data_IF_338183642922
#
_entry.id   IF_338183642922
#
_cell.length_a   1.000
_cell.length_b   1.000
_cell.length_c   1.000
_cell.angle_alpha   90.00
_cell.angle_beta   90.00
_cell.angle_gamma   90.00
#
_symmetry.space_group_name_H-M   'P 1'
#
loop_
_entity.id
_entity.type
_entity.pdbx_description
1 polymer ?
#
# COMPACT_ATOMS: atom_id res chain seq x y z
N UNK A 1 -17.87 -9.62 -7.75
CA UNK A 1 -17.44 -11.08 -7.65
C UNK A 1 -16.32 -11.04 -6.65
N UNK A 2 -15.93 -12.54 -6.18
CA UNK A 2 -15.45 -12.54 -4.80
C UNK A 2 -13.78 -13.12 -5.29
N UNK A 3 -12.32 -12.48 -4.98
CA UNK A 3 -11.06 -13.03 -4.94
C UNK A 3 -10.54 -13.74 -4.09
N UNK A 4 -10.01 -15.38 -3.82
CA UNK A 4 -9.81 -15.53 -3.27
C UNK A 4 -8.95 -15.18 -2.85
N UNK A 5 -8.23 -15.22 -1.69
CA UNK A 5 -6.50 -14.49 -0.88
C UNK A 5 -6.05 -15.74 -0.44
N UNK A 6 -4.88 -16.38 -0.89
CA UNK A 6 -4.06 -17.16 -0.41
C UNK A 6 -2.80 -16.92 0.94
N UNK A 7 -2.71 -17.15 2.36
CA UNK A 7 -1.31 -16.37 2.47
C UNK A 7 -0.58 -17.88 3.27
N UNK A 8 0.39 -18.26 2.21
CA UNK A 8 1.67 -19.13 2.05
C UNK A 8 1.79 -19.82 3.70
N UNK A 9 2.40 -18.55 4.30
CA UNK A 9 2.40 -19.28 5.94
C UNK A 9 1.70 -19.64 6.99
N UNK A 10 0.41 -19.42 6.68
CA UNK A 10 -0.81 -20.23 7.33
C UNK A 10 -1.92 -20.88 6.60
N UNK A 11 -1.69 -21.19 5.76
CA UNK A 11 -2.51 -21.99 4.81
C UNK A 11 -4.06 -21.93 4.69
N UNK A 12 -4.40 -20.35 5.18
CA UNK A 12 -5.78 -19.56 5.09
C UNK A 12 -6.32 -19.51 3.83
N UNK A 13 -7.43 -19.82 3.67
CA UNK A 13 -7.85 -19.02 2.48
C UNK A 13 -8.92 -17.80 2.88
N UNK A 14 -8.83 -16.71 2.18
CA UNK A 14 -9.90 -15.36 2.28
C UNK A 14 -10.59 -15.11 1.29
N UNK A 15 -11.82 -15.54 1.25
CA UNK A 15 -12.69 -15.39 0.47
C UNK A 15 -13.38 -13.71 0.42
N UNK A 16 -12.56 -12.80 -0.24
CA UNK A 16 -12.74 -11.28 -0.20
C UNK A 16 -13.74 -10.82 -1.22
N UNK A 17 -14.86 -9.74 -1.14
CA UNK A 17 -15.57 -9.00 -2.37
C UNK A 17 -14.56 -8.25 -2.34
N UNK A 18 -14.64 -8.30 -4.05
CA UNK A 18 -13.77 -7.66 -4.87
C UNK A 18 -14.01 -6.12 -4.60
N UNK A 19 -15.00 -5.38 -4.58
CA UNK A 19 -14.99 -3.84 -4.38
C UNK A 19 -14.22 -3.43 -2.43
N UNK A 20 -14.11 -4.46 -1.56
CA UNK A 20 -13.43 -4.06 -0.49
C UNK A 20 -11.61 -4.16 -0.86
N UNK A 21 -11.06 -4.92 -1.99
CA UNK A 21 -10.08 -4.93 -2.55
C UNK A 21 -9.98 -3.44 -3.37
N UNK A 22 -10.79 -3.05 -4.18
CA UNK A 22 -10.47 -1.88 -4.68
C UNK A 22 -10.13 -0.66 -3.31
N UNK A 23 -10.74 -0.59 -2.85
CA UNK A 23 -10.87 0.20 -1.55
C UNK A 23 -9.72 0.20 -0.79
N UNK A 24 -9.02 -1.18 -1.15
CA UNK A 24 -7.57 -1.26 -0.14
C UNK A 24 -6.87 -0.58 -1.18
N UNK A 25 -6.46 -0.90 -2.37
CA UNK A 25 -5.77 -0.63 -3.31
C UNK A 25 -6.41 0.73 -3.54
N UNK A 26 -6.86 1.82 -3.65
CA UNK A 26 -6.88 2.79 -3.64
C UNK A 26 -6.59 3.65 -2.52
N UNK A 27 -6.79 3.03 -1.33
CA UNK A 27 -5.76 3.92 -0.20
C UNK A 27 -4.33 3.36 0.03
N UNK A 28 -3.94 2.35 -0.41
CA UNK A 28 -2.43 2.22 -0.74
C UNK A 28 -1.60 2.79 -1.67
N UNK A 29 -2.79 3.40 -2.70
CA UNK A 29 -2.14 3.83 -3.90
C UNK A 29 -2.07 5.38 -3.41
N UNK A 30 -2.76 5.96 -3.18
CA UNK A 30 -3.33 7.82 -1.74
C UNK A 30 -1.64 7.76 -1.06
N UNK A 31 -1.57 6.67 -0.48
CA UNK A 31 -0.30 6.60 0.58
C UNK A 31 0.62 6.54 -0.80
N UNK A 32 1.09 6.24 -1.18
CA UNK A 32 2.27 5.76 -1.88
C UNK A 32 2.59 6.87 -3.05
N UNK A 33 1.71 7.49 -3.45
CA UNK A 33 1.18 9.02 -4.34
C UNK A 33 1.87 10.02 -2.91
N UNK A 34 1.18 10.36 -2.16
CA UNK A 34 1.66 10.72 -0.97
C UNK A 34 3.60 10.56 -0.01
N UNK A 35 3.84 9.77 -0.42
CA UNK A 35 5.42 9.22 -0.17
C UNK A 35 6.10 9.69 -1.34
N UNK A 36 5.80 9.50 -2.17
CA UNK A 36 6.45 10.45 -3.27
C UNK A 36 6.69 11.37 -3.47
N UNK A 37 5.53 12.71 -2.92
CA UNK A 37 5.85 13.85 -3.03
C UNK A 37 5.97 14.51 -1.53
N UNK A 38 6.35 13.87 -0.51
CA UNK A 38 7.15 14.26 0.40
C UNK A 38 8.74 14.37 -0.07
N UNK A 39 9.15 15.78 0.14
CA UNK A 39 10.57 16.03 -0.13
C UNK A 39 11.00 15.13 0.87
N UNK A 40 12.71 14.50 0.23
CA UNK A 40 13.61 13.66 1.07
C UNK A 40 14.05 14.88 1.99
N UNK A 41 13.37 14.90 3.50
CA UNK A 41 13.96 15.92 4.53
C UNK A 41 15.29 15.77 4.26
N UNK A 42 15.99 16.58 4.49
CA UNK A 42 17.48 17.32 4.27
C UNK A 42 18.82 16.71 3.80
N UNK A 43 18.69 17.09 2.48
CA UNK A 43 20.39 17.27 2.21
C UNK A 43 20.63 18.46 2.61
N UNK A 44 21.13 18.72 4.41
CA UNK A 44 21.76 19.89 4.60
C UNK A 44 22.87 19.78 4.45
N UNK A 45 23.24 20.64 3.32
CA UNK A 45 24.76 21.15 3.13
C UNK A 45 24.76 21.85 4.05
N UNK A 46 25.84 21.29 5.23
CA UNK A 46 26.66 21.58 5.82
C UNK A 46 28.17 22.39 5.10
N UNK A 47 28.30 23.03 4.42
CA UNK A 47 29.26 23.92 3.80
C UNK A 47 29.35 25.70 5.01
N UNK A 48 30.42 25.80 5.76
CA UNK A 48 30.53 26.40 6.33
C UNK A 48 32.11 26.90 6.49
#
# INVERSE_FOLDING_TARGET
>A
MNVKITTPESEMEFDVPEKKLELIRALLHEVAVGAQNTPRGNDIDVTS
#
